data_IF_781346633686
#
_entry.id   IF_781346633686
#
_cell.length_a   1.000
_cell.length_b   1.000
_cell.length_c   1.000
_cell.angle_alpha   90.00
_cell.angle_beta   90.00
_cell.angle_gamma   90.00
#
_symmetry.space_group_name_H-M   'P 1'
#
loop_
_entity.id
_entity.type
_entity.pdbx_description
1 polymer ?
#
# COMPACT_ATOMS: atom_id res chain seq x y z
N UNK A 1 -13.78 -9.56 -8.64
CA UNK A 1 -12.80 -8.73 -7.78
C UNK A 1 -14.08 -7.84 -6.73
N UNK A 2 -13.92 -7.59 -5.65
CA UNK A 2 -14.82 -6.90 -4.49
C UNK A 2 -14.49 -5.74 -3.51
N UNK A 3 -14.50 -5.02 -4.18
CA UNK A 3 -14.70 -3.59 -3.41
C UNK A 3 -16.04 -3.31 -2.60
N UNK A 4 -15.43 -3.21 -1.30
CA UNK A 4 -16.14 -2.50 -0.58
C UNK A 4 -16.79 -0.69 -0.56
N UNK A 5 -15.73 0.29 -1.57
CA UNK A 5 -16.13 1.32 -1.66
C UNK A 5 -16.87 1.68 -2.48
N UNK A 6 -17.17 2.68 -2.93
CA UNK A 6 -18.04 3.21 -4.02
C UNK A 6 -17.03 2.68 -5.63
N UNK A 7 -16.10 2.36 -5.55
CA UNK A 7 -15.17 2.45 -6.84
C UNK A 7 -13.91 1.52 -6.53
N UNK A 8 -13.48 0.73 -7.31
CA UNK A 8 -12.06 0.35 -7.75
C UNK A 8 -11.27 1.87 -7.67
N UNK A 9 -9.77 2.07 -6.86
CA UNK A 9 -8.88 2.77 -6.76
C UNK A 9 -9.32 4.19 -6.38
N UNK A 10 -9.88 4.23 -5.62
CA UNK A 10 -10.32 5.25 -4.48
C UNK A 10 -9.70 6.29 -3.98
N UNK A 11 -8.14 6.03 -3.82
CA UNK A 11 -7.14 6.78 -3.80
C UNK A 11 -7.14 7.86 -5.18
N UNK A 12 -7.27 7.54 -6.33
CA UNK A 12 -7.20 7.81 -7.26
C UNK A 12 -8.38 8.42 -8.26
N UNK A 13 -7.84 9.50 -9.24
CA UNK A 13 -9.11 10.22 -10.02
C UNK A 13 -10.06 9.47 -10.61
N UNK A 14 -11.26 9.85 -10.41
CA UNK A 14 -12.91 9.26 -10.51
C UNK A 14 -12.40 8.39 -12.40
N UNK A 15 -11.86 9.56 -13.29
CA UNK A 15 -11.36 9.09 -14.37
C UNK A 15 -10.37 7.78 -14.64
N UNK A 16 -9.18 7.88 -13.96
CA UNK A 16 -8.44 7.04 -13.87
C UNK A 16 -9.16 5.28 -13.07
N UNK A 17 -10.21 5.39 -12.12
CA UNK A 17 -10.89 4.47 -11.65
C UNK A 17 -11.41 3.71 -12.46
N UNK A 18 -12.35 4.30 -13.37
CA UNK A 18 -13.45 4.18 -14.26
C UNK A 18 -12.49 3.40 -15.64
N UNK A 19 -11.03 4.02 -15.56
CA UNK A 19 -10.09 3.17 -16.37
C UNK A 19 -9.80 1.96 -16.28
N UNK A 20 -9.45 1.63 -15.06
CA UNK A 20 -8.98 0.45 -14.30
C UNK A 20 -10.03 -0.64 -14.07
N UNK A 21 -11.49 -0.11 -13.60
CA UNK A 21 -12.47 -1.00 -13.85
C UNK A 21 -12.65 -0.99 -15.46
N UNK A 22 -12.82 -0.89 -16.44
CA UNK A 22 -12.72 -0.77 -17.25
C UNK A 22 -11.47 -1.82 -18.07
N UNK A 23 -10.15 -1.56 -17.69
CA UNK A 23 -9.10 -2.54 -17.75
C UNK A 23 -9.83 -4.06 -16.85
N UNK A 24 -10.00 -3.96 -15.77
CA UNK A 24 -10.41 -5.36 -15.45
C UNK A 24 -11.65 -5.95 -16.02
N UNK A 25 -12.58 -4.72 -16.50
CA UNK A 25 -13.39 -6.26 -17.26
C UNK A 25 -12.87 -6.67 -18.40
N UNK A 26 -12.08 -6.00 -19.32
CA UNK A 26 -11.52 -6.68 -20.63
C UNK A 26 -10.46 -7.96 -20.06
N UNK A 27 -10.13 -8.07 -18.86
CA UNK A 27 -9.04 -8.97 -18.55
C UNK A 27 -10.65 -10.76 -18.06
N UNK A 28 -11.83 -10.22 -18.16
CA UNK A 28 -13.10 -10.90 -17.87
C UNK A 28 -13.56 -11.11 -15.93
N UNK A 29 -13.08 -9.75 -15.61
CA UNK A 29 -12.79 -9.64 -14.14
C UNK A 29 -14.19 -9.25 -14.02
N UNK A 30 -15.10 -9.33 -13.24
CA UNK A 30 -16.31 -8.83 -12.55
C UNK A 30 -15.67 -7.85 -11.51
N UNK A 31 -16.10 -6.98 -11.63
CA UNK A 31 -16.33 -5.68 -10.64
C UNK A 31 -17.13 -5.62 -9.79
N UNK A 32 -17.14 -5.55 -8.52
CA UNK A 32 -18.86 -5.50 -7.39
C UNK A 32 -17.96 -4.47 -6.74
N UNK A 33 -18.67 -3.33 -6.41
CA UNK A 33 -18.50 -2.11 -5.70
C UNK A 33 -19.45 -2.04 -4.90
N UNK A 34 -19.50 -1.46 -3.32
CA UNK A 34 -20.29 -0.57 -2.95
C UNK A 34 -21.01 -1.47 -1.58
N UNK A 35 -20.21 -2.94 -1.83
CA UNK A 35 -20.63 -3.92 -0.41
C UNK A 35 -19.56 -4.43 0.15
N UNK A 36 -18.98 -4.57 0.83
CA UNK A 36 -18.09 -5.23 1.83
C UNK A 36 -18.61 -6.92 1.83
N UNK A 37 -17.71 -7.55 1.56
CA UNK A 37 -17.69 -8.81 2.28
C UNK A 37 -17.72 -9.24 3.21
N UNK A 38 -19.02 -10.45 3.98
CA UNK A 38 -19.25 -10.48 5.88
C UNK A 38 -18.92 -11.21 6.17
N UNK A 39 -18.51 -12.47 5.45
CA UNK A 39 -18.30 -13.68 5.72
C UNK A 39 -17.24 -14.23 4.63
N UNK A 40 -16.42 -14.61 5.02
CA UNK A 40 -15.49 -16.26 4.47
C UNK A 40 -15.42 -17.04 5.12
N UNK A 41 -15.60 -18.70 4.16
CA UNK A 41 -15.33 -19.64 4.61
C UNK A 41 -14.67 -20.92 3.48
N UNK A 42 -14.79 -22.38 3.77
CA UNK A 42 -14.28 -23.14 2.79
C UNK A 42 -15.43 -23.16 2.23
N UNK A 43 -16.68 -22.86 1.57
CA UNK A 43 -17.51 -23.22 0.14
C UNK A 43 -17.58 -21.52 -0.40
N UNK A 44 -17.15 -20.83 -0.16
CA UNK A 44 -17.52 -19.39 -0.57
C UNK A 44 -16.98 -18.02 0.34
N UNK A 45 -17.82 -17.23 0.26
CA UNK A 45 -18.36 -15.63 0.38
C UNK A 45 -19.48 -15.32 0.87
N UNK A 46 -19.88 -15.09 1.51
CA UNK A 46 -21.38 -13.60 1.49
C UNK A 46 -21.04 -12.37 1.52
N UNK A 47 -22.02 -11.81 0.80
CA UNK A 47 -22.17 -10.58 0.43
C UNK A 47 -23.46 -9.83 0.50
N UNK A 48 -24.09 -8.72 1.44
CA UNK A 48 -24.95 -8.14 0.92
C UNK A 48 -26.29 -8.99 1.36
N UNK A 49 -26.07 -10.51 2.44
CA UNK A 49 -26.80 -11.88 2.28
C UNK A 49 -26.94 -12.43 1.32
N UNK A 50 -26.32 -12.48 -0.23
CA UNK A 50 -26.14 -13.39 -1.01
C UNK A 50 -24.99 -14.12 -0.70
N UNK A 51 -24.96 -15.25 -0.62
CA UNK A 51 -23.98 -16.64 -0.25
C UNK A 51 -23.38 -16.54 -2.04
N UNK A 52 -22.17 -16.76 -2.16
CA UNK A 52 -21.53 -17.20 -3.64
C UNK A 52 -20.32 -18.04 -3.49
N UNK A 53 -20.77 -19.07 -4.12
CA UNK A 53 -19.97 -20.20 -3.82
C UNK A 53 -18.51 -20.15 -4.61
N UNK A 54 -17.36 -20.58 -3.69
CA UNK A 54 -15.58 -20.02 -4.24
C UNK A 54 -14.99 -20.96 -4.04
N UNK A 55 -14.46 -22.29 -4.76
CA UNK A 55 -12.60 -22.53 -4.06
C UNK A 55 -11.78 -21.97 -4.20
N UNK A 56 -11.47 -20.33 -4.29
CA UNK A 56 -10.17 -20.09 -4.01
C UNK A 56 -10.82 -18.43 -3.75
N UNK A 57 -10.94 -17.84 -2.26
CA UNK A 57 -10.55 -16.37 -1.97
C UNK A 57 -9.25 -15.90 -1.75
N UNK A 58 -9.00 -14.89 -2.43
CA UNK A 58 -7.98 -13.83 -2.34
C UNK A 58 -8.19 -12.64 -1.13
N UNK A 59 -7.93 -12.71 -0.06
CA UNK A 59 -7.97 -11.64 0.88
C UNK A 59 -7.18 -10.62 0.59
N UNK A 60 -7.68 -9.48 -0.31
CA UNK A 60 -6.39 -8.66 -0.44
C UNK A 60 -6.84 -6.92 0.02
N UNK A 61 -7.61 -6.83 1.05
CA UNK A 61 -8.45 -6.10 1.55
C UNK A 61 -7.40 -4.85 2.38
N UNK A 62 -6.28 -4.52 2.09
CA UNK A 62 -5.39 -4.30 3.20
C UNK A 62 -4.20 -4.59 3.83
N UNK A 63 -3.52 -3.66 4.78
CA UNK A 63 -2.97 -4.24 5.52
C UNK A 63 -2.95 -3.66 7.00
N UNK A 64 -2.87 -4.34 8.42
CA UNK A 64 -2.89 -3.72 9.49
C UNK A 64 -1.32 -3.32 9.93
N UNK A 65 -1.65 -2.15 10.85
CA UNK A 65 -0.13 -2.32 11.50
C UNK A 65 0.33 -3.18 12.19
N UNK A 66 2.04 -3.01 12.24
CA UNK A 66 2.17 -4.90 13.03
C UNK A 66 1.81 -4.15 14.74
N UNK A 67 1.75 -6.07 15.04
CA UNK A 67 1.48 -5.54 16.52
C UNK A 67 2.85 -4.77 17.76
N UNK A 68 3.66 -4.53 17.47
CA UNK A 68 4.74 -4.26 17.77
C UNK A 68 4.44 -2.77 18.20
N UNK A 69 3.78 -2.25 17.66
CA UNK A 69 3.19 -0.74 17.75
C UNK A 69 2.35 -1.02 19.41
N UNK A 70 1.96 -1.59 19.46
CA UNK A 70 1.20 -2.16 20.89
C UNK A 70 1.99 -1.91 22.04
N UNK A 71 3.09 -2.53 21.64
CA UNK A 71 4.35 -3.19 22.74
C UNK A 71 4.89 -1.97 23.46
N UNK A 72 5.15 -0.26 22.67
CA UNK A 72 5.53 0.48 22.82
C UNK A 72 4.99 1.62 23.99
N UNK A 73 3.88 1.30 24.48
CA UNK A 73 3.34 1.68 24.88
C UNK A 73 2.56 3.53 24.90
N UNK A 74 3.04 3.80 23.50
CA UNK A 74 2.30 5.30 23.30
C UNK A 74 0.79 4.93 22.62
N UNK A 75 0.51 6.46 22.48
CA UNK A 75 -1.07 6.12 21.54
C UNK A 75 -1.08 5.73 20.37
N UNK A 76 -2.14 5.06 20.39
CA UNK A 76 -2.47 4.28 19.07
C UNK A 76 -3.20 5.11 17.88
N UNK A 77 -3.47 5.60 16.55
CA UNK A 77 -4.59 5.74 15.93
C UNK A 77 -5.49 4.64 15.76
N UNK A 78 -6.60 4.68 15.00
CA UNK A 78 -7.88 3.85 15.24
C UNK A 78 -7.14 2.36 13.99
N UNK A 79 -6.32 2.53 13.32
CA UNK A 79 -5.46 1.42 12.50
C UNK A 79 -4.16 0.77 13.05
N UNK A 80 -4.16 1.31 14.83
CA UNK A 80 -3.06 0.43 14.98
C UNK A 80 -1.72 1.34 15.06
N UNK A 81 -1.80 2.25 14.19
CA UNK A 81 -0.43 3.30 14.20
C UNK A 81 -0.17 3.90 14.98
N UNK A 82 1.15 3.89 15.69
CA UNK A 82 2.13 4.83 16.65
C UNK A 82 1.80 6.41 16.37
N UNK A 83 1.10 6.99 17.15
CA UNK A 83 1.37 8.37 16.79
C UNK A 83 2.55 8.77 17.50
N UNK A 84 3.27 9.38 16.42
CA UNK A 84 4.29 9.95 16.70
C UNK A 84 4.69 11.67 16.65
N UNK A 85 5.74 12.04 17.19
CA UNK A 85 5.89 13.51 17.31
C UNK A 85 6.25 13.81 15.33
N UNK A 86 5.97 15.39 15.73
CA UNK A 86 6.62 15.80 13.58
C UNK A 86 8.13 15.23 13.50
N UNK A 87 8.74 15.13 14.09
CA UNK A 87 10.31 14.37 13.57
C UNK A 87 10.35 13.16 13.82
N UNK A 88 9.21 12.43 13.96
CA UNK A 88 8.89 10.61 14.00
C UNK A 88 9.24 10.02 14.59
N UNK A 89 9.92 10.82 16.42
CA UNK A 89 10.35 10.18 17.43
C UNK A 89 8.91 10.15 18.22
N UNK A 90 9.02 8.49 19.20
CA UNK A 90 8.05 8.29 20.37
C UNK A 90 7.74 9.44 20.89
N UNK A 91 6.79 9.49 21.43
CA UNK A 91 6.36 10.72 22.42
C UNK A 91 7.19 10.22 23.93
N UNK A 92 7.73 10.93 24.69
CA UNK A 92 8.60 10.56 25.77
C UNK A 92 9.94 10.25 25.68
N UNK A 93 9.81 9.12 24.25
CA UNK A 93 11.24 8.78 24.04
C UNK A 93 12.13 9.33 22.47
N UNK A 94 13.37 10.66 23.31
CA UNK A 94 14.13 10.91 22.41
C UNK A 94 14.48 10.21 21.41
N UNK A 95 15.63 8.71 21.61
CA UNK A 95 15.76 7.81 21.31
C UNK A 95 14.80 7.02 20.32
N UNK A 96 13.92 6.91 20.01
CA UNK A 96 13.04 6.08 20.11
C UNK A 96 12.35 6.57 18.53
N UNK A 97 12.54 6.08 17.63
CA UNK A 97 11.96 6.43 16.14
C UNK A 97 11.21 5.79 15.58
N UNK A 98 9.88 5.88 14.93
CA UNK A 98 8.75 4.92 14.26
C UNK A 98 8.82 5.61 12.81
N UNK A 99 8.55 5.01 11.78
CA UNK A 99 8.93 5.17 10.16
C UNK A 99 7.95 4.00 9.40
N UNK A 100 7.46 4.76 8.43
CA UNK A 100 6.86 3.52 7.37
C UNK A 100 5.14 3.84 8.16
N UNK A 101 4.72 2.18 7.42
CA UNK A 101 3.59 1.94 7.87
C UNK A 101 3.20 1.51 9.34
N UNK A 102 3.84 1.57 10.61
CA UNK A 102 3.66 1.99 11.44
C UNK A 102 3.00 3.08 12.35
N UNK A 103 3.92 4.68 11.37
CA UNK A 103 3.73 5.62 11.80
C UNK A 103 2.51 6.16 11.42
N UNK A 104 1.60 7.09 12.55
CA UNK A 104 0.51 8.03 12.05
C UNK A 104 1.01 9.47 12.50
N UNK A 105 1.51 9.85 11.18
CA UNK A 105 1.92 11.19 11.66
C UNK A 105 1.09 12.45 10.55
N UNK A 106 0.22 12.98 11.64
CA UNK A 106 -0.11 14.63 10.30
C UNK A 106 0.63 15.56 10.24
N UNK A 107 0.68 15.81 8.60
CA UNK A 107 1.53 16.80 8.01
C UNK A 107 1.07 18.45 8.67
N UNK A 108 1.70 19.00 8.34
CA UNK A 108 1.49 20.61 8.53
C UNK A 108 -0.01 21.43 7.95
N UNK A 109 -0.27 20.52 6.54
CA UNK A 109 -1.59 21.06 6.06
C UNK A 109 -2.66 20.28 6.92
N UNK A 110 -2.46 19.16 7.91
CA UNK A 110 -3.81 18.65 8.22
C UNK A 110 -4.18 17.16 7.58
N UNK A 111 -3.34 16.64 6.74
CA UNK A 111 -3.04 15.57 5.92
C UNK A 111 -2.45 14.58 6.51
N UNK A 112 -3.13 13.31 6.47
CA UNK A 112 -1.81 12.29 7.09
C UNK A 112 -0.99 12.05 6.60
N UNK A 113 0.07 11.56 7.02
CA UNK A 113 1.15 10.52 5.76
C UNK A 113 0.50 9.07 5.28
N UNK A 114 0.34 9.14 4.20
CA UNK A 114 -0.34 7.93 3.20
C UNK A 114 0.84 6.58 4.15
N UNK A 115 0.07 4.99 4.26
CA UNK A 115 1.11 4.48 4.39
C UNK A 115 1.28 3.86 2.82
N UNK A 116 2.62 4.44 2.60
CA UNK A 116 2.60 3.84 0.84
C UNK A 116 4.10 3.96 0.96
N UNK A 117 5.03 2.69 0.14
CA UNK A 117 6.68 2.96 0.02
C UNK A 117 7.54 4.16 -0.20
N UNK A 118 6.96 5.33 -0.89
CA UNK A 118 7.82 6.49 -1.27
C UNK A 118 8.03 7.25 0.52
N UNK A 119 7.03 7.13 1.11
CA UNK A 119 6.16 7.88 2.17
C UNK A 119 7.68 6.74 3.37
N UNK A 120 7.34 5.68 3.23
CA UNK A 120 8.40 5.32 4.33
C UNK A 120 9.72 5.18 4.03
N UNK A 121 9.90 5.29 2.75
CA UNK A 121 11.47 5.57 2.51
C UNK A 121 11.86 7.26 2.74
N UNK A 122 11.32 8.06 2.68
CA UNK A 122 11.38 9.61 2.88
C UNK A 122 11.64 9.07 4.21
N UNK A 123 10.41 8.75 5.01
CA UNK A 123 10.80 8.58 7.22
C UNK A 123 12.24 7.71 6.77
N UNK A 124 12.85 7.12 6.58
CA UNK A 124 13.95 5.89 6.97
C UNK A 124 14.89 7.58 6.45
N UNK A 125 14.92 8.00 5.85
CA UNK A 125 16.03 8.60 5.17
C UNK A 125 15.93 9.76 6.15
N UNK A 126 15.05 10.38 6.67
CA UNK A 126 14.74 11.38 7.76
C UNK A 126 15.61 11.41 9.34
N UNK A 127 14.73 9.89 8.93
CA UNK A 127 15.40 8.98 10.59
C UNK A 127 17.14 8.75 10.63
N UNK A 128 17.10 8.27 9.61
CA UNK A 128 18.79 8.09 9.88
C UNK A 128 19.66 9.59 9.78
N UNK A 129 18.96 10.94 9.43
CA UNK A 129 19.77 11.87 9.65
C UNK A 129 19.84 13.01 10.87
N UNK A 130 19.07 12.36 11.33
CA UNK A 130 18.58 12.44 12.49
C UNK A 130 19.16 12.12 13.55
N UNK A 131 19.50 10.76 13.33
CA UNK A 131 20.32 9.94 14.03
C UNK A 131 21.88 10.22 13.81
N UNK A 132 22.17 10.52 12.44
CA UNK A 132 23.21 10.72 12.20
C UNK A 132 23.72 12.00 12.93
N UNK A 133 23.20 13.03 13.20
CA UNK A 133 23.61 14.52 13.86
C UNK A 133 23.25 14.29 14.99
N UNK A 134 22.27 13.14 16.02
CA UNK A 134 21.99 12.96 17.18
C UNK A 134 24.28 12.29 17.97
N UNK A 135 24.13 11.21 17.10
CA UNK A 135 25.95 10.44 16.90
C UNK A 135 26.85 11.76 16.78
N UNK A 136 26.86 12.66 16.11
CA UNK A 136 27.63 14.05 15.78
C UNK A 136 27.30 14.94 16.97
N UNK A 137 26.96 14.66 18.28
CA UNK A 137 26.57 15.84 19.06
C UNK A 137 25.66 16.67 18.86
N UNK A 138 24.83 16.48 18.07
CA UNK A 138 23.60 18.00 17.71
C UNK A 138 22.26 17.34 17.99
N UNK A 139 21.68 17.93 18.50
CA UNK A 139 20.17 18.16 18.78
C UNK A 139 19.46 18.21 17.66
N UNK A 140 18.78 17.54 16.98
CA UNK A 140 17.77 18.00 15.81
C UNK A 140 16.37 17.92 15.97
N UNK A 141 15.23 18.88 16.33
CA UNK A 141 13.88 18.18 15.93
C UNK A 141 13.21 18.59 14.88
N UNK A 142 13.80 18.45 13.22
CA UNK A 142 13.38 19.02 12.23
C UNK A 142 12.02 18.14 12.05
N UNK A 143 11.25 18.81 11.66
CA UNK A 143 9.92 18.01 11.43
C UNK A 143 9.82 17.31 9.57
N UNK A 144 9.30 15.93 9.71
CA UNK A 144 9.49 15.36 8.66
C UNK A 144 8.40 16.16 7.55
N UNK A 145 8.59 16.30 6.38
CA UNK A 145 7.56 16.40 5.47
C UNK A 145 7.65 15.60 4.07
N UNK A 146 6.62 15.14 4.09
CA UNK A 146 6.12 14.10 2.95
C UNK A 146 6.70 14.82 1.70
N UNK A 147 7.23 14.70 0.68
CA UNK A 147 7.11 14.75 -1.02
C UNK A 147 6.51 13.53 -1.65
N UNK A 148 4.93 14.67 -1.95
CA UNK A 148 3.93 13.36 -2.51
C UNK A 148 4.55 12.97 -4.21
N UNK A 149 4.71 11.80 -4.64
CA UNK A 149 5.61 11.74 -6.24
C UNK A 149 4.16 10.98 -6.87
N UNK A 150 3.23 10.78 -6.19
CA UNK A 150 1.79 10.80 -6.93
C UNK A 150 1.48 9.39 -6.86
N UNK A 151 0.58 8.62 -7.54
CA UNK A 151 0.18 6.93 -7.60
C UNK A 151 0.47 6.25 -8.81
N UNK A 152 0.79 5.01 -8.75
CA UNK A 152 0.81 4.37 -9.80
C UNK A 152 0.11 2.63 -9.47
N UNK A 153 0.01 2.54 -10.13
CA UNK A 153 -1.58 1.05 -10.14
C UNK A 153 -1.10 0.07 -11.44
N UNK A 154 -0.81 -0.73 -11.62
CA UNK A 154 -0.92 -1.87 -12.68
C UNK A 154 -2.42 -2.70 -12.56
N UNK A 155 -2.73 -2.82 -13.62
CA UNK A 155 -4.11 -3.53 -14.01
C UNK A 155 -3.78 -4.83 -14.35
N UNK A 156 -2.97 -5.14 -14.89
CA UNK A 156 -2.21 -6.56 -15.54
C UNK A 156 -1.86 -6.38 -16.52
N UNK A 157 -1.51 -7.06 -17.52
CA UNK A 157 -0.74 -6.95 -18.67
C UNK A 157 -0.43 -5.76 -19.40
N UNK A 158 0.52 -5.03 -19.55
CA UNK A 158 0.48 -4.26 -20.64
C UNK A 158 -0.76 -2.46 -19.77
N UNK A 159 -1.10 -2.46 -18.91
CA UNK A 159 -1.90 -1.97 -18.53
C UNK A 159 -1.88 -1.58 -16.96
N UNK A 160 -1.91 -0.06 -17.02
CA UNK A 160 -1.54 0.61 -15.67
C UNK A 160 -2.38 2.19 -15.31
N UNK A 161 -2.61 2.30 -14.40
CA UNK A 161 -3.34 3.83 -14.09
C UNK A 161 -1.82 4.59 -13.41
N UNK A 162 -1.67 5.77 -13.83
CA UNK A 162 -0.71 7.50 -13.25
C UNK A 162 -1.56 8.00 -13.17
N UNK A 163 -0.87 8.50 -12.02
CA UNK A 163 -2.06 10.25 -11.00
C UNK A 163 -0.51 10.71 -10.65
N UNK A 164 0.38 11.79 -11.27
CA UNK A 164 1.56 12.32 -11.03
C UNK A 164 0.93 13.69 -10.42
N UNK A 165 1.86 13.95 -9.00
CA UNK A 165 1.22 15.25 -8.36
C UNK A 165 1.01 16.66 -9.40
N UNK A 166 0.97 18.34 -8.77
CA UNK A 166 1.20 19.41 -9.66
C UNK A 166 2.54 19.53 -9.79
N UNK A 167 3.50 18.88 -8.47
CA UNK A 167 5.08 19.22 -8.96
C UNK A 167 5.74 18.65 -9.94
N UNK A 168 5.07 17.43 -10.55
CA UNK A 168 5.03 16.57 -11.61
C UNK A 168 4.51 16.83 -12.88
N UNK A 169 4.13 17.92 -12.92
CA UNK A 169 3.60 18.08 -14.03
C UNK A 169 1.69 17.99 -14.27
N UNK A 170 1.28 17.30 -12.99
CA UNK A 170 -0.29 17.24 -13.24
C UNK A 170 -0.97 16.48 -14.02
N UNK A 171 0.43 15.17 -14.61
CA UNK A 171 -0.19 14.31 -15.47
C UNK A 171 -0.98 13.02 -15.20
N UNK A 172 -1.99 12.85 -15.89
CA UNK A 172 -3.01 11.44 -15.61
C UNK A 172 -3.44 10.65 -17.45
N UNK A 173 -2.15 9.80 -16.83
CA UNK A 173 -2.78 8.51 -18.21
C UNK A 173 -2.76 6.95 -17.66
N UNK A 174 -3.16 6.38 -18.61
CA UNK A 174 -3.87 4.93 -18.48
C UNK A 174 -3.13 4.22 -19.65
N UNK A 175 -2.94 2.74 -19.47
CA UNK A 175 -3.07 1.97 -20.55
C UNK A 175 -1.37 1.70 -20.69
N UNK A 176 -0.82 1.11 -21.78
CA UNK A 176 0.57 0.39 -22.40
C UNK A 176 1.58 1.92 -21.90
N UNK A 177 1.26 2.93 -22.21
CA UNK A 177 1.87 4.35 -22.07
C UNK A 177 2.44 4.46 -20.42
N UNK A 178 1.57 4.09 -19.25
CA UNK A 178 1.69 4.30 -17.92
C UNK A 178 1.81 2.98 -17.09
N UNK A 179 1.90 1.26 -18.58
CA UNK A 179 2.46 0.27 -17.51
C UNK A 179 3.83 0.57 -17.76
N UNK A 180 4.68 1.20 -18.98
CA UNK A 180 5.93 1.49 -19.64
C UNK A 180 7.12 2.42 -18.16
N UNK A 181 5.86 3.50 -17.98
CA UNK A 181 6.30 4.39 -16.81
C UNK A 181 6.10 3.41 -15.68
N UNK A 182 5.09 3.01 -14.86
CA UNK A 182 5.12 1.95 -13.86
C UNK A 182 6.51 1.32 -13.97
N UNK A 183 6.90 0.28 -14.73
CA UNK A 183 7.62 -0.51 -15.15
C UNK A 183 9.39 0.32 -15.08
N UNK A 184 9.77 1.31 -15.81
CA UNK A 184 10.84 2.37 -15.32
C UNK A 184 11.17 3.00 -13.54
N UNK A 185 9.78 3.26 -13.12
CA UNK A 185 9.86 4.02 -11.97
C UNK A 185 10.14 2.87 -11.04
N UNK A 186 9.67 1.64 -11.04
CA UNK A 186 9.95 0.46 -10.36
C UNK A 186 11.26 0.24 -10.09
N UNK A 187 11.99 -0.05 -11.55
CA UNK A 187 13.41 -0.11 -11.67
C UNK A 187 14.18 0.62 -10.92
N UNK A 188 13.50 2.06 -11.30
CA UNK A 188 14.73 3.21 -10.98
C UNK A 188 14.75 3.08 -9.63
N UNK A 189 13.84 3.09 -8.80
CA UNK A 189 13.98 2.81 -7.42
C UNK A 189 14.43 2.04 -6.71
N UNK A 190 14.53 0.73 -7.09
CA UNK A 190 15.70 -0.38 -6.77
C UNK A 190 16.74 -0.30 -6.24
N UNK A 191 17.89 -0.50 -5.30
CA UNK A 191 18.72 -0.35 -4.93
C UNK A 191 19.69 -1.03 -5.73
N UNK A 192 20.55 -0.17 -6.01
CA UNK A 192 21.82 -1.21 -6.61
C UNK A 192 21.69 -1.76 -8.07
N UNK A 193 22.54 -1.62 -9.02
CA UNK A 193 22.33 -1.68 -10.44
C UNK A 193 22.51 -3.43 -10.64
N UNK A 194 22.99 -3.88 -9.78
CA UNK A 194 22.67 -5.61 -10.11
C UNK A 194 21.52 -5.93 -10.19
N UNK A 195 20.88 -5.21 -8.61
CA UNK A 195 19.37 -5.93 -8.84
C UNK A 195 18.47 -5.58 -9.92
N UNK A 196 18.74 -3.69 -10.39
CA UNK A 196 17.53 -3.77 -11.38
C UNK A 196 18.23 -4.51 -12.80
N UNK A 197 19.14 -4.77 -12.91
CA UNK A 197 19.66 -5.75 -14.28
C UNK A 197 18.81 -6.93 -13.66
N UNK A 198 18.88 -7.67 -12.93
CA UNK A 198 18.44 -8.71 -12.62
C UNK A 198 17.27 -8.68 -12.22
N UNK A 199 16.31 -8.43 -12.21
CA UNK A 199 14.65 -8.21 -12.06
C UNK A 199 14.67 -7.72 -13.18
N UNK A 200 14.93 -6.56 -14.50
CA UNK A 200 14.72 -6.40 -15.49
C UNK A 200 14.75 -7.78 -16.26
N UNK A 201 15.81 -8.56 -16.16
CA UNK A 201 16.10 -9.36 -16.84
C UNK A 201 15.06 -10.69 -16.57
N UNK A 202 14.80 -11.20 -15.47
CA UNK A 202 13.51 -11.99 -14.77
C UNK A 202 12.14 -11.67 -14.78
N UNK A 203 11.84 -10.13 -15.59
CA UNK A 203 10.39 -9.66 -15.95
C UNK A 203 10.75 -9.87 -17.26
N UNK A 204 11.60 -9.48 -18.18
CA UNK A 204 11.79 -9.47 -19.55
C UNK A 204 11.41 -10.87 -19.76
N UNK A 205 11.76 -11.84 -19.27
CA UNK A 205 12.06 -13.57 -19.52
C UNK A 205 10.49 -13.82 -18.92
N UNK A 206 9.77 -13.62 -17.84
CA UNK A 206 8.70 -13.97 -17.13
C UNK A 206 7.55 -13.64 -18.52
N UNK A 207 7.80 -12.29 -19.06
CA UNK A 207 7.01 -12.19 -19.50
C UNK A 207 6.62 -12.51 -20.99
N UNK A 208 8.58 -12.89 -21.71
CA UNK A 208 8.30 -13.51 -23.14
C UNK A 208 8.04 -15.11 -22.63
N UNK A 209 7.81 -15.66 -22.08
CA UNK A 209 7.46 -16.78 -21.77
C UNK A 209 6.09 -17.40 -20.97
N UNK A 210 5.83 -16.30 -20.51
CA UNK A 210 4.27 -16.27 -20.12
C UNK A 210 4.11 -17.24 -18.45
N UNK A 211 5.58 -17.75 -18.06
CA UNK A 211 5.88 -18.07 -17.11
C UNK A 211 5.16 -17.76 -15.68
N UNK A 212 4.49 -18.86 -14.68
CA UNK A 212 3.46 -18.54 -13.87
C UNK A 212 4.28 -18.91 -12.48
N UNK A 213 5.11 -17.23 -11.98
CA UNK A 213 6.07 -18.01 -11.13
C UNK A 213 5.19 -17.64 -10.00
N UNK A 214 4.05 -17.85 -9.42
CA UNK A 214 2.98 -18.04 -8.29
C UNK A 214 3.63 -19.35 -7.93
N UNK A 215 4.40 -19.52 -6.81
CA UNK A 215 4.39 -20.82 -6.23
C UNK A 215 3.35 -20.31 -4.75
N UNK A 216 2.37 -21.42 -5.11
CA UNK A 216 1.93 -21.62 -3.74
C UNK A 216 2.12 -22.38 -2.28
N UNK A 217 2.69 -21.71 -1.76
CA UNK A 217 3.27 -22.56 -0.14
C UNK A 217 1.91 -22.94 0.98
N UNK A 218 1.46 -24.12 0.07
CA UNK A 218 0.91 -24.32 1.74
C UNK A 218 1.38 -24.73 2.62
N UNK A 219 0.95 -23.77 4.00
CA UNK A 219 0.84 -24.26 4.94
C UNK A 219 0.44 -24.90 5.66
N UNK A 220 0.52 -25.62 6.40
CA UNK A 220 -0.11 -27.03 7.64
C UNK A 220 -1.33 -25.96 7.91
N UNK A 221 -2.58 -26.57 8.12
CA UNK A 221 -3.71 -26.05 8.16
C UNK A 221 -3.96 -24.52 8.91
N UNK A 222 -4.34 -23.83 8.39
CA UNK A 222 -4.85 -22.38 9.43
C UNK A 222 -5.79 -22.33 10.05
N UNK A 223 -6.02 -22.53 11.09
CA UNK A 223 -7.28 -22.15 11.91
C UNK A 223 -8.12 -21.36 10.74
N UNK A 224 -9.74 -21.28 10.68
CA UNK A 224 -10.68 -20.62 10.29
C UNK A 224 -10.09 -19.17 10.74
N UNK A 225 -9.69 -18.34 10.26
CA UNK A 225 -9.80 -16.71 10.55
C UNK A 225 -11.21 -16.10 10.66
N UNK A 226 -11.62 -15.96 12.36
CA UNK A 226 -12.59 -15.44 12.25
C UNK A 226 -12.47 -14.01 11.77
N UNK A 227 -13.25 -13.51 11.31
CA UNK A 227 -13.37 -11.84 10.98
C UNK A 227 -13.25 -11.12 12.05
N UNK A 228 -13.28 -10.40 12.63
CA UNK A 228 -13.47 -9.93 14.05
C UNK A 228 -14.76 -8.87 13.46
N UNK A 229 -15.79 -9.21 13.62
CA UNK A 229 -16.94 -8.17 13.72
C UNK A 229 -16.52 -6.45 14.25
N UNK A 230 -16.61 -5.30 13.33
CA UNK A 230 -16.32 -4.15 14.59
C UNK A 230 -17.83 -4.38 15.46
N UNK A 231 -17.01 -4.16 16.42
CA UNK A 231 -17.72 -3.69 17.41
C UNK A 231 -18.20 -2.16 17.60
N UNK A 232 -19.52 -2.14 17.30
CA UNK A 232 -19.99 -1.19 16.90
C UNK A 232 -20.24 -0.50 18.53
N UNK A 233 -19.49 0.37 19.26
CA UNK A 233 -19.90 0.96 20.34
C UNK A 233 -21.20 1.93 20.31
N UNK A 234 -22.25 1.68 20.87
CA UNK A 234 -23.06 2.86 21.38
C UNK A 234 -22.69 4.17 22.01
#
# INVERSE_FOLDING_TARGET
LIEAGPRVLTSFPLSLSEKAAAQLQRLGVQVLTGQAVQAIDAQGYERGGQRTAARTVLWAAGVAASPLGRLLGAPLDRAGRVQVQPDLRLPGHDEVFVAGDLAALMQADGRPVPGVAPAAKQMGAHVARLIGAQLAGRVEHTPFAYKDWGNLATIGRMAAVVDLPPGLGKLKFSGLLAWWFWLAAHVFFLIGFRSRLVVLMNWAWAYWTYQRHARVVFGSQAAPMSVPTPTVNE
#
